data_IF_553287008307
#
_entry.id   IF_553287008307
#
_cell.length_a   1.000
_cell.length_b   1.000
_cell.length_c   1.000
_cell.angle_alpha   90.00
_cell.angle_beta   90.00
_cell.angle_gamma   90.00
#
_symmetry.space_group_name_H-M   'P 1'
#
loop_
_entity.id
_entity.type
_entity.pdbx_description
1 polymer ?
#
# COMPACT_ATOMS: atom_id res chain seq x y z
N UNK A 1 -17.50 12.89 -9.23
CA UNK A 1 -17.87 13.89 -10.39
C UNK A 1 -17.63 15.11 -10.22
N UNK A 2 -16.44 15.94 -10.46
CA UNK A 2 -16.59 17.27 -10.69
C UNK A 2 -17.51 17.63 -12.03
N UNK A 3 -18.42 18.83 -11.74
CA UNK A 3 -19.30 18.75 -12.56
C UNK A 3 -18.82 19.13 -14.26
N UNK A 4 -19.16 18.41 -15.00
CA UNK A 4 -18.60 18.21 -16.52
C UNK A 4 -19.69 17.34 -17.25
N UNK A 5 -19.96 16.27 -17.15
CA UNK A 5 -20.49 15.32 -17.81
C UNK A 5 -21.32 14.63 -17.88
N UNK A 6 -22.77 15.14 -18.17
CA UNK A 6 -23.68 14.14 -17.87
C UNK A 6 -23.84 13.05 -19.24
N UNK A 7 -22.99 13.64 -20.27
CA UNK A 7 -22.72 12.73 -21.15
C UNK A 7 -22.40 11.18 -20.86
N UNK A 8 -21.32 11.14 -19.79
CA UNK A 8 -20.35 10.38 -19.65
C UNK A 8 -21.19 9.31 -18.25
N UNK A 9 -21.83 9.86 -17.28
CA UNK A 9 -23.08 9.14 -16.57
C UNK A 9 -23.84 7.99 -17.00
N UNK A 10 -24.02 8.26 -18.37
CA UNK A 10 -25.09 7.43 -19.68
C UNK A 10 -24.14 6.07 -19.84
N UNK A 11 -23.24 6.39 -19.82
CA UNK A 11 -21.85 5.14 -20.48
C UNK A 11 -21.51 4.34 -19.07
N UNK A 12 -22.56 4.71 -18.14
CA UNK A 12 -21.77 3.67 -16.73
C UNK A 12 -22.65 2.68 -16.55
N UNK A 13 -21.85 1.38 -16.35
CA UNK A 13 -22.87 0.62 -15.73
C UNK A 13 -23.45 0.26 -14.71
N UNK A 14 -24.61 0.75 -14.45
CA UNK A 14 -25.37 0.80 -13.43
C UNK A 14 -25.67 -0.21 -12.99
N UNK A 15 -25.81 -0.79 -12.05
CA UNK A 15 -26.70 -1.65 -11.48
C UNK A 15 -27.53 -1.71 -10.02
N UNK A 16 -28.45 -2.58 -10.04
CA UNK A 16 -29.82 -2.32 -9.13
C UNK A 16 -29.97 -2.82 -7.72
N UNK A 17 -30.09 -2.28 -6.85
CA UNK A 17 -30.05 -2.91 -5.93
C UNK A 17 -30.66 -3.74 -5.62
N UNK A 18 -30.89 -4.90 -4.81
CA UNK A 18 -31.49 -6.49 -4.82
C UNK A 18 -32.09 -6.41 -3.54
N UNK A 19 -33.11 -5.56 -3.55
CA UNK A 19 -34.60 -5.46 -2.94
C UNK A 19 -34.09 -6.71 -1.22
N UNK A 20 -33.79 -8.22 -1.75
CA UNK A 20 -33.74 -8.70 -0.50
C UNK A 20 -32.42 -8.52 0.31
N UNK A 21 -31.79 -7.57 -0.04
CA UNK A 21 -30.83 -7.22 0.85
C UNK A 21 -31.14 -5.89 1.53
N UNK A 22 -32.70 -5.71 1.29
CA UNK A 22 -32.78 -5.10 2.79
C UNK A 22 -33.38 -5.41 3.72
N UNK A 23 -33.94 -7.27 4.25
CA UNK A 23 -34.58 -7.40 5.06
C UNK A 23 -33.19 -8.15 5.37
N UNK A 24 -33.10 -7.33 6.90
CA UNK A 24 -31.71 -7.53 7.48
C UNK A 24 -32.55 -8.00 8.95
N UNK A 25 -31.77 -8.97 9.44
CA UNK A 25 -32.16 -9.28 10.52
C UNK A 25 -31.87 -8.18 11.64
N UNK A 26 -33.10 -7.75 13.17
CA UNK A 26 -33.26 -6.62 13.73
C UNK A 26 -32.16 -6.38 14.27
N UNK A 27 -31.75 -4.80 13.72
CA UNK A 27 -30.80 -4.17 14.09
C UNK A 27 -31.07 -3.82 15.69
N UNK A 28 -29.90 -4.79 16.80
CA UNK A 28 -29.80 -4.46 17.73
C UNK A 28 -28.92 -3.29 18.22
N UNK A 29 -29.84 -2.41 19.28
CA UNK A 29 -29.05 -1.39 19.68
C UNK A 29 -28.32 -2.08 20.86
N UNK A 30 -27.30 -1.75 20.83
CA UNK A 30 -26.61 -1.84 22.47
C UNK A 30 -26.33 -0.94 23.13
N UNK A 31 -27.02 -0.82 24.51
CA UNK A 31 -26.54 0.07 25.09
C UNK A 31 -25.39 0.70 26.04
N UNK A 32 -24.85 1.02 26.28
CA UNK A 32 -23.33 1.43 26.80
C UNK A 32 -23.02 0.97 27.85
N UNK A 33 -23.93 -0.25 28.35
CA UNK A 33 -23.49 -1.26 28.83
C UNK A 33 -22.96 -2.80 28.55
N UNK A 34 -23.31 -2.38 27.37
CA UNK A 34 -23.42 -4.10 26.62
C UNK A 34 -24.79 -4.37 26.39
N UNK A 35 -25.79 -4.20 27.16
CA UNK A 35 -27.13 -4.26 27.15
C UNK A 35 -28.07 -4.17 25.90
N UNK A 36 -27.84 -5.57 25.16
CA UNK A 36 -29.39 -5.44 24.09
C UNK A 36 -29.98 -5.21 24.10
N UNK A 37 -31.43 -4.30 23.40
CA UNK A 37 -32.39 -4.36 23.38
C UNK A 37 -32.62 -4.60 21.80
N UNK A 38 -33.81 -5.54 22.21
CA UNK A 38 -34.20 -5.96 20.71
C UNK A 38 -35.55 -4.99 20.14
N UNK A 39 -35.23 -4.04 19.30
CA UNK A 39 -36.66 -3.34 18.71
C UNK A 39 -36.90 -4.09 18.32
N UNK A 40 -38.35 -3.97 18.89
CA UNK A 40 -39.29 -5.29 17.82
C UNK A 40 -39.65 -4.15 16.29
N UNK A 41 -40.09 -5.08 15.26
CA UNK A 41 -40.06 -4.77 14.06
C UNK A 41 -40.18 -3.21 13.81
N UNK A 42 -39.46 -2.47 13.22
CA UNK A 42 -39.91 -0.96 12.66
C UNK A 42 -41.42 -0.88 12.57
N UNK A 43 -42.11 -0.39 12.79
CA UNK A 43 -43.51 -0.27 12.48
C UNK A 43 -42.88 1.37 11.18
N UNK A 44 -43.32 0.63 10.45
CA UNK A 44 -43.55 2.15 9.05
C UNK A 44 -43.61 3.04 9.38
N UNK A 45 -42.70 3.69 9.40
CA UNK A 45 -42.83 5.24 9.41
C UNK A 45 -42.48 5.55 7.79
N UNK A 46 -43.53 7.03 8.26
CA UNK A 46 -43.36 7.84 6.10
C UNK A 46 -42.04 8.38 6.34
N UNK A 47 -40.58 7.21 7.05
CA UNK A 47 -39.33 7.94 6.58
C UNK A 47 -38.67 6.97 5.69
N UNK A 48 -39.52 5.44 5.76
CA UNK A 48 -39.42 4.25 4.48
C UNK A 48 -39.12 4.85 2.90
N UNK A 49 -37.54 3.90 2.37
CA UNK A 49 -37.49 4.76 1.38
C UNK A 49 -38.88 3.25 0.61
N UNK A 50 -39.24 3.95 -0.98
CA UNK A 50 -40.54 3.35 -1.21
C UNK A 50 -39.77 1.61 -1.79
N UNK A 51 -40.79 0.88 -1.20
CA UNK A 51 -40.74 -0.97 -2.10
C UNK A 51 -40.47 -1.07 -3.33
N UNK A 52 -41.37 -0.03 -3.79
CA UNK A 52 -41.96 -1.00 -5.15
C UNK A 52 -41.06 -0.24 -6.24
N UNK A 53 -40.46 0.86 -5.68
CA UNK A 53 -39.75 1.81 -6.66
C UNK A 53 -38.00 1.43 -6.22
N UNK A 54 -37.20 1.44 -7.14
CA UNK A 54 -35.54 1.09 -6.73
C UNK A 54 -35.48 2.29 -6.32
N UNK A 55 -34.75 2.77 -5.19
CA UNK A 55 -34.81 4.07 -4.24
C UNK A 55 -33.51 4.59 -4.84
N UNK A 56 -32.57 3.61 -5.29
CA UNK A 56 -31.31 4.05 -5.66
C UNK A 56 -30.50 3.03 -6.58
N UNK A 57 -29.56 3.84 -7.45
CA UNK A 57 -28.66 2.96 -8.56
C UNK A 57 -27.05 3.06 -7.86
N UNK A 58 -26.15 2.61 -8.31
CA UNK A 58 -24.84 2.47 -8.24
C UNK A 58 -24.21 1.93 -9.55
N UNK A 59 -23.18 2.47 -9.10
CA UNK A 59 -22.66 2.74 -10.38
C UNK A 59 -20.33 2.44 -10.38
N UNK A 60 -19.87 1.62 -10.52
CA UNK A 60 -18.58 1.35 -9.98
C UNK A 60 -17.90 2.56 -11.01
N UNK A 61 -16.75 3.56 -10.37
CA UNK A 61 -16.27 4.44 -10.39
C UNK A 61 -14.27 4.36 -10.27
N UNK A 62 -13.95 4.00 -11.07
CA UNK A 62 -12.13 3.77 -10.32
C UNK A 62 -12.58 2.51 -8.83
N UNK A 63 -11.67 3.36 -8.32
CA UNK A 63 -11.81 2.26 -6.99
C UNK A 63 -13.19 2.33 -6.29
N UNK A 64 -14.12 3.77 -6.84
CA UNK A 64 -15.13 4.29 -5.63
C UNK A 64 -16.25 3.80 -5.76
N UNK A 65 -17.50 4.45 -5.54
CA UNK A 65 -18.52 4.14 -5.79
C UNK A 65 -19.57 5.13 -6.28
N UNK A 66 -20.49 5.32 -7.32
CA UNK A 66 -21.23 6.28 -7.31
C UNK A 66 -22.83 5.76 -7.09
N UNK A 67 -23.30 6.93 -6.46
CA UNK A 67 -24.77 6.32 -5.56
C UNK A 67 -25.86 7.83 -6.06
N UNK A 68 -26.91 7.14 -7.45
CA UNK A 68 -27.68 7.56 -7.62
C UNK A 68 -28.87 7.47 -7.01
N UNK A 69 -29.56 8.57 -6.22
CA UNK A 69 -30.86 8.32 -5.82
C UNK A 69 -32.01 8.77 -6.56
N UNK A 70 -33.21 8.40 -6.47
CA UNK A 70 -33.93 8.88 -6.91
C UNK A 70 -35.42 9.37 -6.13
N UNK A 71 -35.30 10.73 -5.87
CA UNK A 71 -35.54 11.74 -5.25
C UNK A 71 -34.38 12.18 -3.50
N UNK A 72 -34.86 12.54 -2.68
CA UNK A 72 -34.73 13.01 -1.43
C UNK A 72 -34.92 11.97 -0.92
N UNK A 73 -33.59 11.45 -0.41
CA UNK A 73 -33.11 10.12 0.59
C UNK A 73 -33.17 10.59 1.97
N UNK A 74 -33.35 11.51 2.34
CA UNK A 74 -33.46 11.71 3.49
C UNK A 74 -34.66 12.26 4.26
N UNK A 75 -35.25 11.86 5.79
CA UNK A 75 -33.93 11.06 6.47
C UNK A 75 -33.42 9.93 6.32
N UNK A 76 -34.32 8.60 5.86
CA UNK A 76 -34.04 7.24 5.82
C UNK A 76 -33.96 6.79 6.82
N UNK A 77 -34.23 5.07 6.62
CA UNK A 77 -34.15 4.37 8.04
C UNK A 77 -32.71 3.58 7.88
N UNK A 78 -32.33 3.29 9.39
CA UNK A 78 -31.16 2.61 9.78
C UNK A 78 -31.09 1.31 8.51
N UNK A 79 -32.11 0.14 8.39
CA UNK A 79 -32.64 -0.40 7.51
C UNK A 79 -32.44 0.17 6.34
N UNK A 80 -32.65 0.84 5.75
CA UNK A 80 -32.38 1.61 4.06
C UNK A 80 -30.95 1.65 4.03
N UNK A 81 -30.13 2.18 5.15
CA UNK A 81 -29.03 3.01 4.59
C UNK A 81 -27.82 1.52 5.06
N UNK A 82 -28.57 0.87 5.92
CA UNK A 82 -27.68 -0.39 5.81
C UNK A 82 -27.86 -1.23 4.32
N UNK A 83 -29.05 -1.21 3.77
CA UNK A 83 -29.58 -1.87 2.57
C UNK A 83 -28.43 -1.64 1.63
N UNK A 84 -27.94 0.07 1.44
CA UNK A 84 -27.34 0.71 0.55
C UNK A 84 -25.74 0.58 0.79
N UNK A 85 -25.49 0.18 1.93
CA UNK A 85 -24.28 -0.24 2.77
C UNK A 85 -23.59 -1.24 2.02
N UNK A 86 -24.92 -2.23 1.96
CA UNK A 86 -24.43 -3.91 1.30
C UNK A 86 -24.61 -3.58 -0.24
N UNK A 87 -25.71 -2.54 -0.12
CA UNK A 87 -25.52 -2.90 -1.85
C UNK A 87 -24.22 -2.40 -3.01
N UNK A 88 -23.73 -1.22 -2.09
CA UNK A 88 -22.21 -0.92 -2.20
C UNK A 88 -21.22 -1.73 -2.20
N UNK A 89 -21.31 -2.94 -1.84
CA UNK A 89 -20.41 -4.20 -1.73
C UNK A 89 -19.87 -4.37 -0.47
N UNK A 90 -20.51 -3.97 0.96
CA UNK A 90 -20.58 -4.46 1.88
C UNK A 90 -19.40 -3.80 2.78
N UNK A 91 -19.09 -5.00 3.75
CA UNK A 91 -18.33 -3.82 4.49
C UNK A 91 -16.62 -3.85 4.01
N UNK A 92 -16.03 -4.63 3.05
CA UNK A 92 -14.79 -4.38 2.10
C UNK A 92 -15.11 -2.97 1.30
N UNK A 93 -16.14 -2.26 1.46
CA UNK A 93 -16.26 -1.18 0.47
C UNK A 93 -16.09 0.46 1.76
N UNK A 94 -17.32 -0.05 2.78
CA UNK A 94 -17.57 1.13 3.62
C UNK A 94 -16.15 1.32 4.94
N UNK A 95 -15.79 0.30 5.22
CA UNK A 95 -14.88 -0.03 6.71
C UNK A 95 -13.33 0.04 5.85
N UNK A 96 -13.02 0.82 6.66
CA UNK A 96 -11.59 1.61 6.00
C UNK A 96 -10.35 0.41 6.22
N UNK A 97 -10.57 -0.51 7.11
CA UNK A 97 -9.44 -1.43 7.42
C UNK A 97 -9.68 -2.48 6.24
N UNK A 98 -10.78 -3.11 5.93
CA UNK A 98 -11.15 -4.00 4.71
C UNK A 98 -10.67 -3.33 3.43
N UNK A 99 -11.38 -1.89 3.48
CA UNK A 99 -11.08 -1.21 1.99
C UNK A 99 -9.62 -1.13 2.09
N UNK A 100 -9.02 -0.74 2.72
CA UNK A 100 -7.55 -0.74 2.69
C UNK A 100 -6.24 -1.69 3.01
N UNK A 101 -6.61 -2.95 3.64
CA UNK A 101 -6.43 -3.69 4.06
C UNK A 101 -5.47 -3.02 5.40
N UNK A 102 -5.45 -1.93 5.78
CA UNK A 102 -4.80 -1.20 6.53
C UNK A 102 -5.27 -0.65 7.79
N UNK A 103 -5.29 0.20 8.98
CA UNK A 103 -5.86 1.26 9.65
C UNK A 103 -4.62 2.31 10.29
N UNK A 104 -5.31 3.06 10.44
CA UNK A 104 -4.42 4.18 11.14
C UNK A 104 -5.02 4.21 12.61
N UNK A 105 -5.67 3.41 13.02
CA UNK A 105 -6.36 3.53 14.37
C UNK A 105 -6.20 2.16 14.92
N UNK A 106 -5.51 0.98 14.37
CA UNK A 106 -4.88 -0.42 14.45
C UNK A 106 -4.05 -0.73 13.83
N UNK A 107 -2.90 -1.71 15.09
CA UNK A 107 -1.73 -1.83 14.14
C UNK A 107 -2.03 -2.96 13.39
N UNK A 108 -1.74 -3.49 12.44
CA UNK A 108 -1.08 -4.39 11.65
C UNK A 108 -0.44 -6.15 11.73
N UNK A 109 -0.59 -6.73 12.01
CA UNK A 109 0.09 -7.96 11.86
C UNK A 109 0.94 -8.97 10.34
N UNK A 110 0.25 -7.62 9.42
CA UNK A 110 1.15 -7.56 8.19
C UNK A 110 2.15 -6.64 7.90
N UNK A 111 2.43 -6.01 9.17
CA UNK A 111 3.63 -4.88 9.32
C UNK A 111 5.03 -5.84 9.05
N UNK A 112 5.32 -7.05 9.12
CA UNK A 112 6.66 -7.34 8.61
C UNK A 112 6.78 -7.68 7.41
N UNK A 113 5.60 -8.09 6.83
CA UNK A 113 5.70 -8.57 5.50
C UNK A 113 5.93 -7.51 3.97
N UNK A 114 5.86 -6.00 4.25
CA UNK A 114 6.21 -4.79 3.67
C UNK A 114 7.67 -4.38 4.48
N UNK A 115 8.72 -5.17 4.65
CA UNK A 115 9.59 -3.92 5.16
C UNK A 115 11.16 -4.23 3.83
N UNK A 116 11.65 -3.43 3.77
CA UNK A 116 12.93 -2.98 2.99
C UNK A 116 14.13 -3.98 3.19
N UNK A 117 14.05 -5.13 2.09
CA UNK A 117 15.31 -6.10 2.32
C UNK A 117 16.66 -5.69 2.63
N UNK A 118 17.35 -6.85 3.31
CA UNK A 118 18.54 -6.14 3.11
C UNK A 118 19.16 -5.03 4.46
N UNK A 119 17.69 -4.14 5.09
CA UNK A 119 17.56 -3.51 6.28
C UNK A 119 17.55 -4.16 7.40
N UNK A 120 18.02 -3.91 8.30
CA UNK A 120 17.71 -4.40 9.97
C UNK A 120 18.98 -6.01 10.13
N UNK A 121 18.70 -6.96 9.28
CA UNK A 121 19.54 -7.96 9.09
C UNK A 121 20.82 -7.53 10.28
N UNK A 122 20.90 -8.22 11.48
CA UNK A 122 22.10 -8.19 12.20
C UNK A 122 22.94 -8.79 11.40
N UNK A 123 24.28 -8.29 10.46
CA UNK A 123 25.34 -8.94 10.05
C UNK A 123 26.05 -9.92 11.07
N UNK A 124 25.21 -11.19 11.21
CA UNK A 124 25.72 -11.62 12.80
C UNK A 124 27.44 -12.58 12.52
N UNK A 125 27.50 -12.55 11.21
CA UNK A 125 28.91 -13.77 10.62
C UNK A 125 30.07 -12.65 10.64
N UNK A 126 29.50 -11.05 9.82
CA UNK A 126 30.89 -10.15 10.38
C UNK A 126 30.83 -9.84 11.46
N UNK A 127 29.65 -9.77 12.74
CA UNK A 127 30.00 -9.74 14.11
C UNK A 127 31.15 -10.62 14.82
N UNK A 128 30.55 -12.09 14.63
CA UNK A 128 30.91 -13.02 14.63
C UNK A 128 32.75 -13.19 14.60
N UNK A 129 32.98 -12.83 13.37
CA UNK A 129 34.27 -12.42 12.62
C UNK A 129 34.98 -11.57 13.50
N UNK A 130 34.84 -10.35 13.36
CA UNK A 130 35.21 -9.43 14.34
C UNK A 130 35.23 -9.34 15.41
N UNK A 131 34.44 -10.10 16.72
CA UNK A 131 34.60 -10.35 17.99
C UNK A 131 35.69 -11.58 18.01
N UNK A 132 36.22 -12.28 17.03
CA UNK A 132 36.97 -13.32 16.98
C UNK A 132 38.22 -12.71 16.77
N UNK A 133 38.35 -12.07 15.74
CA UNK A 133 39.70 -11.26 16.02
C UNK A 133 39.93 -10.47 16.81
N UNK A 134 39.14 -9.88 17.22
CA UNK A 134 39.25 -8.63 18.44
C UNK A 134 40.02 -9.12 19.58
N UNK A 135 39.01 -10.81 19.73
CA UNK A 135 39.62 -11.46 21.12
C UNK A 135 40.94 -12.12 20.95
N UNK A 136 41.16 -12.70 19.48
CA UNK A 136 43.09 -13.55 19.34
C UNK A 136 43.35 -12.16 19.25
N UNK A 137 43.49 -10.86 19.06
CA UNK A 137 44.09 -9.46 18.73
C UNK A 137 44.77 -9.43 20.45
N UNK A 138 43.60 -8.77 21.56
CA UNK A 138 43.50 -8.63 23.02
C UNK A 138 44.38 -9.86 23.72
N UNK A 139 43.62 -10.63 23.62
CA UNK A 139 44.37 -12.21 24.48
C UNK A 139 45.81 -12.61 23.95
N UNK A 140 45.93 -13.77 22.89
CA UNK A 140 46.85 -14.47 22.22
C UNK A 140 48.16 -13.36 21.94
N UNK A 141 47.86 -12.69 21.17
CA UNK A 141 48.53 -12.02 20.64
C UNK A 141 49.29 -10.84 21.37
N UNK A 142 48.18 -10.17 22.12
CA UNK A 142 49.23 -8.86 22.57
C UNK A 142 50.01 -9.77 23.48
N UNK A 143 49.38 -10.18 24.50
CA UNK A 143 50.01 -11.10 25.76
C UNK A 143 51.11 -11.89 25.27
N UNK A 144 51.34 -12.33 24.17
CA UNK A 144 53.10 -13.23 23.65
C UNK A 144 53.75 -12.04 22.70
N UNK A 145 53.01 -11.20 22.33
CA UNK A 145 54.64 -9.82 21.86
C UNK A 145 54.85 -9.32 23.01
N UNK A 146 53.83 -9.05 24.37
CA UNK A 146 54.74 -8.03 25.42
C UNK A 146 55.47 -8.96 26.07
N UNK A 147 54.95 -10.61 26.26
CA UNK A 147 56.09 -11.31 26.92
C UNK A 147 57.43 -11.70 26.70
N UNK A 148 57.55 -11.53 24.98
CA UNK A 148 58.36 -11.69 24.52
C UNK A 148 59.04 -10.35 24.77
N UNK A 149 58.85 -9.24 24.59
CA UNK A 149 59.47 -8.06 25.11
C UNK A 149 59.45 -7.46 26.82
N UNK A 150 59.25 -8.64 27.34
CA UNK A 150 59.09 -8.63 28.86
C UNK A 150 58.55 -6.99 29.43
N UNK A 151 57.32 -6.38 28.35
CA UNK A 151 56.96 -4.97 28.99
C UNK A 151 55.72 -5.86 29.44
N UNK A 152 55.31 -6.19 30.21
CA UNK A 152 53.90 -6.75 30.59
C UNK A 152 53.04 -5.75 31.03
N UNK A 153 53.54 -4.73 31.77
CA UNK A 153 52.77 -3.33 32.34
C UNK A 153 52.23 -2.68 31.50
N UNK A 154 53.06 -3.13 30.19
CA UNK A 154 51.89 -1.89 28.90
C UNK A 154 50.99 -2.77 28.62
N UNK A 155 50.25 -3.63 29.04
CA UNK A 155 48.94 -4.54 29.08
C UNK A 155 47.97 -3.52 29.26
N UNK A 156 48.16 -2.60 30.34
CA UNK A 156 47.22 -1.91 30.93
C UNK A 156 46.79 -0.83 29.69
N UNK A 157 47.95 -0.21 29.46
CA UNK A 157 47.40 0.72 27.95
C UNK A 157 47.12 0.35 26.75
N UNK A 158 47.69 -0.89 26.59
CA UNK A 158 46.94 -1.79 24.96
C UNK A 158 45.96 -2.40 24.76
N UNK A 159 45.53 -2.86 25.97
CA UNK A 159 44.17 -3.31 25.80
C UNK A 159 43.10 -2.05 25.81
N UNK A 160 42.95 -0.67 26.38
CA UNK A 160 41.97 0.19 26.13
C UNK A 160 42.55 1.08 24.73
N UNK A 161 44.15 1.08 24.49
CA UNK A 161 44.01 1.37 23.19
C UNK A 161 43.69 0.32 21.73
N UNK A 162 43.48 -0.99 21.77
CA UNK A 162 43.13 -1.51 20.79
C UNK A 162 41.28 -1.56 21.15
N UNK A 163 41.22 -1.35 21.83
CA UNK A 163 39.43 -1.70 22.57
C UNK A 163 39.09 0.04 21.28
N UNK A 164 39.27 1.09 22.00
CA UNK A 164 39.26 2.31 20.86
C UNK A 164 39.18 2.22 19.32
N UNK A 165 40.23 1.41 19.14
CA UNK A 165 40.78 1.21 17.60
C UNK A 165 39.71 0.52 17.23
N UNK A 166 39.60 -0.85 18.02
CA UNK A 166 38.30 -1.31 17.63
C UNK A 166 37.03 -0.98 17.33
N UNK A 167 36.12 -0.82 18.10
CA UNK A 167 35.36 0.58 18.19
C UNK A 167 35.40 1.72 17.14
N UNK A 168 36.00 2.14 17.00
CA UNK A 168 36.42 3.10 16.11
C UNK A 168 36.23 2.60 14.70
N UNK A 169 36.51 1.38 14.13
CA UNK A 169 36.43 0.39 13.30
C UNK A 169 34.86 0.32 13.13
N UNK A 170 34.69 -0.58 14.17
CA UNK A 170 33.12 -0.64 13.69
C UNK A 170 32.39 0.29 13.36
N UNK A 171 32.71 1.47 14.36
CA UNK A 171 31.62 2.38 14.12
C UNK A 171 31.40 2.95 12.97
N UNK A 172 33.10 2.95 11.52
CA UNK A 172 33.36 3.62 10.74
C UNK A 172 32.77 2.37 9.76
N UNK A 173 32.51 1.29 9.82
CA UNK A 173 32.20 0.15 9.05
C UNK A 173 30.50 0.35 8.85
N UNK A 174 30.23 1.14 10.74
CA UNK A 174 28.44 1.06 10.67
C UNK A 174 28.29 2.25 9.44
N UNK A 175 28.30 3.03 9.11
CA UNK A 175 28.80 4.56 8.56
C UNK A 175 28.62 4.14 7.39
N UNK A 176 29.82 3.64 6.93
CA UNK A 176 30.09 2.90 5.21
C UNK A 176 29.01 2.14 4.64
N UNK A 177 28.76 1.00 6.23
CA UNK A 177 27.89 -0.06 5.22
C UNK A 177 26.22 0.37 5.25
N UNK A 178 25.91 0.81 6.17
CA UNK A 178 24.54 1.54 6.16
C UNK A 178 24.00 2.73 5.26
N UNK A 179 24.97 3.53 5.38
CA UNK A 179 24.91 5.12 4.85
C UNK A 179 24.21 6.00 5.63
N UNK A 180 24.04 7.18 4.95
CA UNK A 180 22.96 7.78 5.93
C UNK A 180 21.84 7.93 4.92
N UNK A 181 21.64 7.74 3.88
CA UNK A 181 20.29 7.81 3.40
C UNK A 181 19.53 7.29 3.62
N UNK A 182 18.17 7.55 2.86
CA UNK A 182 16.65 7.37 3.14
C UNK A 182 16.62 6.14 2.55
N UNK A 183 16.54 4.73 2.47
CA UNK A 183 15.60 3.86 1.72
C UNK A 183 14.36 3.66 2.02
N UNK A 184 13.76 3.39 1.00
CA UNK A 184 12.03 2.96 0.31
C UNK A 184 11.92 1.70 -0.06
N UNK A 185 11.02 1.10 -0.06
CA UNK A 185 9.98 0.31 -0.63
C UNK A 185 8.46 0.89 -0.95
N UNK A 186 8.06 1.05 -2.12
CA UNK A 186 7.30 1.39 -2.50
C UNK A 186 6.32 0.70 -3.20
N UNK A 187 5.05 0.19 -2.72
CA UNK A 187 3.90 -0.52 -3.62
C UNK A 187 2.53 0.45 -3.99
N UNK A 188 2.83 0.59 -5.06
CA UNK A 188 1.76 1.75 -5.36
C UNK A 188 0.75 1.62 -6.75
N UNK A 189 -0.22 1.90 -6.69
CA UNK A 189 -0.75 1.88 -7.69
C UNK A 189 -2.45 3.10 -7.64
N UNK A 190 -1.58 3.63 -9.07
CA UNK A 190 -1.91 4.77 -9.88
C UNK A 190 -2.81 4.58 -10.83
N UNK A 191 -4.24 5.42 -10.51
CA UNK A 191 -5.09 5.60 -11.38
C UNK A 191 -5.36 6.63 -12.64
N UNK A 192 -5.14 6.69 -13.69
CA UNK A 192 -5.55 7.71 -14.65
C UNK A 192 -6.76 8.09 -15.55
N UNK A 193 -7.49 9.28 -14.84
CA UNK A 193 -8.29 10.19 -15.72
C UNK A 193 -8.02 11.04 -17.09
N UNK A 194 -7.72 10.21 -17.99
CA UNK A 194 -6.83 11.20 -19.04
C UNK A 194 -8.04 12.09 -19.41
N UNK A 195 -9.07 12.13 -19.19
CA UNK A 195 -10.05 13.07 -19.65
C UNK A 195 -10.09 14.35 -18.89
N UNK A 196 -10.60 13.77 -17.61
CA UNK A 196 -9.95 14.83 -16.29
C UNK A 196 -8.73 15.45 -16.21
N UNK A 197 -7.51 14.84 -16.72
CA UNK A 197 -6.26 15.18 -16.61
C UNK A 197 -5.71 15.25 -15.16
N UNK A 198 -6.14 13.98 -14.88
CA UNK A 198 -6.03 13.73 -12.88
C UNK A 198 -5.55 12.35 -12.45
N UNK A 199 -4.66 12.32 -11.67
CA UNK A 199 -4.24 10.64 -11.30
C UNK A 199 -4.65 10.86 -9.78
N UNK A 200 -4.50 9.79 -9.42
CA UNK A 200 -5.05 9.56 -7.96
C UNK A 200 -4.45 8.44 -7.42
N UNK A 201 -3.44 8.58 -6.73
CA UNK A 201 -2.31 7.59 -6.60
C UNK A 201 -2.27 6.98 -4.75
N UNK A 202 -3.14 5.39 -4.66
CA UNK A 202 -2.56 4.50 -3.64
C UNK A 202 -1.19 3.83 -3.26
N UNK A 203 -0.37 4.05 -2.40
CA UNK A 203 0.42 3.81 -2.28
C UNK A 203 0.79 3.36 -0.85
N UNK A 204 1.12 1.72 -0.67
CA UNK A 204 1.94 1.96 0.68
C UNK A 204 3.87 1.99 0.87
N UNK A 205 3.90 2.62 1.53
CA UNK A 205 5.29 3.16 1.58
C UNK A 205 6.11 2.30 3.17
N UNK A 206 7.54 1.95 2.81
CA UNK A 206 8.07 1.65 3.86
C UNK A 206 9.22 1.90 3.46
N UNK A 207 9.81 2.78 4.61
CA UNK A 207 10.89 3.72 4.89
C UNK A 207 12.20 3.14 5.96
N UNK A 208 13.25 3.77 5.49
CA UNK A 208 14.52 3.38 7.16
C UNK A 208 15.36 4.27 6.50
N UNK A 209 15.87 5.28 8.04
CA UNK A 209 16.39 6.54 7.73
C UNK A 209 17.48 6.06 8.39
N UNK A 210 18.76 5.83 7.24
CA UNK A 210 20.11 5.72 7.83
C UNK A 210 20.12 7.09 9.29
N UNK A 211 19.89 8.28 8.99
CA UNK A 211 19.96 9.77 9.25
C UNK A 211 18.78 10.53 9.36
N UNK A 212 17.59 10.36 10.11
CA UNK A 212 16.34 11.01 9.80
C UNK A 212 16.98 12.39 9.27
N UNK A 213 16.05 12.54 8.18
CA UNK A 213 16.25 14.30 7.77
C UNK A 213 15.79 15.40 8.83
N UNK A 214 16.47 16.19 9.06
CA UNK A 214 16.21 16.95 10.04
C UNK A 214 15.03 18.17 9.79
N UNK A 215 14.79 18.55 8.21
CA UNK A 215 13.57 19.34 8.53
C UNK A 215 11.85 18.00 8.53
N UNK A 216 12.43 16.83 8.92
CA UNK A 216 11.06 16.37 8.83
C UNK A 216 10.72 15.58 7.64
N UNK A 217 9.00 14.85 7.39
CA UNK A 217 8.92 14.72 6.14
C UNK A 217 7.77 15.57 5.46
N UNK A 218 7.89 16.02 4.02
CA UNK A 218 7.15 17.02 3.60
C UNK A 218 6.03 16.09 2.47
N UNK A 219 5.15 16.37 2.60
CA UNK A 219 3.65 16.01 1.87
C UNK A 219 3.15 17.24 0.83
N UNK A 220 2.76 17.16 0.45
CA UNK A 220 1.57 18.40 -0.60
C UNK A 220 0.11 18.05 0.46
N UNK A 221 -0.47 18.92 0.30
CA UNK A 221 -1.74 19.30 1.05
C UNK A 221 -2.73 17.90 0.02
N UNK A 222 -2.76 17.86 -0.84
CA UNK A 222 -3.50 17.15 -1.71
C UNK A 222 -3.02 15.55 -1.50
N UNK A 223 -2.63 15.12 -0.19
CA UNK A 223 -1.79 13.53 -0.32
C UNK A 223 -2.00 13.29 1.13
N UNK A 224 -2.87 12.41 1.41
CA UNK A 224 -3.86 12.10 2.55
C UNK A 224 -2.58 10.99 3.45
N UNK A 225 -1.75 11.14 4.39
CA UNK A 225 -1.04 10.32 5.08
C UNK A 225 -1.44 9.31 6.20
N UNK A 226 -0.77 8.33 6.46
CA UNK A 226 -1.65 7.41 7.86
C UNK A 226 -0.95 6.46 7.84
N UNK A 227 -0.22 6.82 9.13
CA UNK A 227 1.14 5.67 9.71
C UNK A 227 0.55 4.18 10.30
N UNK A 228 1.26 3.45 9.54
CA UNK A 228 1.23 1.83 10.00
C UNK A 228 2.17 1.51 10.79
N UNK A 229 1.96 0.85 11.58
CA UNK A 229 2.18 0.17 12.97
C UNK A 229 2.11 -1.68 13.08
N UNK A 230 2.81 -2.45 14.15
CA UNK A 230 2.73 -3.60 14.40
C UNK A 230 1.72 -3.56 15.49
N UNK A 231 0.83 -4.60 14.96
CA UNK A 231 -0.66 -5.12 16.03
C UNK A 231 -0.55 -5.01 17.64
N UNK A 232 1.16 -5.21 17.90
CA UNK A 232 1.62 -4.92 19.40
C UNK A 232 1.93 -3.90 19.79
N UNK A 233 2.10 -2.60 18.78
CA UNK A 233 2.64 -1.70 19.07
C UNK A 233 1.38 -0.40 19.12
N UNK A 234 1.50 0.65 19.29
CA UNK A 234 0.78 2.03 19.04
C UNK A 234 2.06 2.99 18.58
N UNK A 235 1.25 3.70 17.58
CA UNK A 235 1.86 4.84 17.07
C UNK A 235 2.11 6.31 18.46
N UNK A 236 3.70 6.49 18.69
CA UNK A 236 3.78 7.15 19.96
C UNK A 236 3.13 8.79 20.04
N UNK A 237 3.59 8.99 18.76
CA UNK A 237 3.28 10.19 18.66
C UNK A 237 3.69 11.05 17.64
N UNK A 238 3.30 12.33 16.91
CA UNK A 238 4.35 12.71 15.92
C UNK A 238 3.52 14.27 15.91
N UNK A 239 4.60 15.36 15.67
CA UNK A 239 4.25 16.95 15.17
C UNK A 239 4.11 16.88 13.90
N UNK A 240 3.15 17.79 13.34
CA UNK A 240 3.07 18.46 11.58
C UNK A 240 2.85 19.77 12.14
N UNK A 241 3.77 20.72 11.17
CA UNK A 241 3.37 21.71 10.86
C UNK A 241 2.09 21.77 9.53
N UNK A 242 1.42 22.42 9.53
CA UNK A 242 0.13 22.65 8.52
C UNK A 242 0.05 24.10 8.23
N UNK A 243 0.89 24.70 8.48
CA UNK A 243 0.98 26.30 8.55
C UNK A 243 1.18 26.61 6.47
N UNK A 244 2.09 25.84 5.83
CA UNK A 244 2.11 26.48 4.03
C UNK A 244 1.86 25.00 3.41
N UNK A 245 2.73 23.83 4.13
CA UNK A 245 2.30 22.22 3.28
C UNK A 245 2.17 21.09 4.68
N UNK A 246 1.97 20.00 4.27
CA UNK A 246 1.92 18.99 5.27
C UNK A 246 3.37 18.42 5.72
N UNK A 247 3.51 19.41 6.89
CA UNK A 247 5.65 18.99 7.10
C UNK A 247 5.54 17.94 8.57
N UNK A 248 5.45 16.76 8.41
CA UNK A 248 5.71 16.09 9.30
C UNK A 248 7.54 16.00 9.97
N UNK A 249 7.52 17.28 11.15
CA UNK A 249 8.56 17.47 11.46
C UNK A 249 9.66 16.84 12.47
N UNK A 250 8.46 16.37 13.35
CA UNK A 250 9.15 15.49 14.18
C UNK A 250 8.09 13.99 14.82
N UNK A 251 9.08 12.84 15.40
CA UNK A 251 8.35 11.79 15.56
C UNK A 251 7.90 10.64 14.25
N UNK A 252 7.43 11.27 13.19
CA UNK A 252 7.36 10.49 12.33
C UNK A 252 8.29 9.08 11.64
N UNK A 253 9.38 10.24 11.12
CA UNK A 253 10.43 9.66 10.94
C UNK A 253 11.38 9.59 11.66
N UNK A 254 12.22 8.39 12.22
CA UNK A 254 13.20 8.22 12.75
C UNK A 254 14.65 7.35 12.57
N UNK A 255 15.87 8.04 12.91
CA UNK A 255 17.10 7.33 12.71
C UNK A 255 16.97 5.56 13.06
N UNK A 256 17.25 4.89 11.79
CA UNK A 256 17.46 3.41 12.08
C UNK A 256 15.87 3.20 12.40
N UNK A 257 14.77 3.43 12.72
CA UNK A 257 13.28 2.60 12.63
C UNK A 257 13.19 2.53 11.70
N UNK A 258 12.22 1.23 11.33
CA UNK A 258 11.30 0.96 10.29
C UNK A 258 10.03 1.52 9.90
N UNK A 259 9.75 2.25 9.75
CA UNK A 259 8.47 3.29 9.37
C UNK A 259 7.84 2.72 8.22
N UNK A 260 6.48 2.82 8.31
CA UNK A 260 5.22 2.96 6.95
C UNK A 260 3.97 3.81 7.07
N UNK A 261 3.34 3.76 6.13
CA UNK A 261 2.85 4.84 5.72
C UNK A 261 1.98 4.57 4.49
N UNK A 262 0.50 4.10 4.93
CA UNK A 262 -0.33 4.58 3.29
C UNK A 262 -0.75 5.68 3.32
N UNK A 263 -0.58 6.00 1.93
CA UNK A 263 -0.74 7.17 1.51
C UNK A 263 -1.76 7.52 0.12
N UNK A 264 -2.40 8.47 0.18
CA UNK A 264 -3.53 8.54 -1.07
C UNK A 264 -3.20 10.28 -1.63
N UNK A 265 -2.99 10.10 -2.53
CA UNK A 265 -2.68 11.77 -3.11
C UNK A 265 -3.53 11.52 -4.68
N UNK A 266 -3.84 12.87 -5.09
CA UNK A 266 -4.33 13.66 -6.11
C UNK A 266 -3.47 14.07 -7.02
N UNK A 267 -3.01 14.07 -8.27
CA UNK A 267 -2.26 15.11 -8.87
C UNK A 267 -2.81 15.04 -9.78
N UNK A 268 -2.81 16.22 -10.93
CA UNK A 268 -2.98 16.62 -12.13
C UNK A 268 -1.98 15.94 -13.48
N UNK A 269 -2.66 15.33 -14.36
CA UNK A 269 -1.40 14.46 -14.95
C UNK A 269 -1.93 14.89 -16.44
N UNK A 270 -1.14 15.72 -17.07
CA UNK A 270 -1.11 16.28 -18.25
C UNK A 270 -1.24 14.81 -19.56
N UNK A 271 0.15 14.10 -19.32
CA UNK A 271 0.72 13.13 -19.85
C UNK A 271 -0.48 12.41 -20.44
N UNK A 272 -0.66 11.58 -21.63
CA UNK A 272 -1.36 10.78 -21.86
C UNK A 272 -0.94 9.68 -22.73
N UNK A 273 -1.79 8.45 -22.94
CA UNK A 273 -1.53 7.30 -24.09
C UNK A 273 -2.19 7.83 -24.70
N UNK A 274 -1.46 8.30 -26.26
CA UNK A 274 -2.26 8.19 -27.44
C UNK A 274 -2.30 6.69 -28.18
N UNK A 275 -3.28 6.15 -28.19
CA UNK A 275 -3.74 5.17 -28.95
C UNK A 275 -4.75 5.00 -30.34
N UNK A 276 -3.57 4.61 -31.66
CA UNK A 276 -4.66 4.81 -32.83
C UNK A 276 -4.77 3.18 -33.37
N UNK A 277 -5.75 2.81 -33.17
CA UNK A 277 -6.38 1.49 -34.06
C UNK A 277 -6.12 1.69 -35.42
N UNK A 278 -5.23 1.49 -36.29
CA UNK A 278 -5.28 1.64 -37.95
C UNK A 278 -5.76 0.22 -38.65
N UNK A 279 -5.82 -0.92 -37.66
CA UNK A 279 -6.98 -2.08 -38.42
C UNK A 279 -6.97 -2.50 -36.77
N UNK A 280 -7.95 -3.48 -36.93
CA UNK A 280 -8.34 -4.23 -35.82
C UNK A 280 -7.06 -5.41 -35.04
N UNK A 281 -5.91 -5.56 -35.74
CA UNK A 281 -4.71 -6.38 -35.45
C UNK A 281 -3.58 -5.33 -35.32
N UNK A 282 -3.94 -4.03 -35.13
CA UNK A 282 -2.59 -3.29 -35.14
C UNK A 282 -3.30 -1.71 -34.19
N UNK A 283 -2.24 -2.08 -33.52
CA UNK A 283 -2.71 -0.44 -32.31
C UNK A 283 -1.27 0.10 -32.05
N UNK A 284 -1.36 1.09 -32.84
CA UNK A 284 0.40 2.44 -32.25
C UNK A 284 -0.89 3.35 -30.96
N UNK A 285 0.57 3.05 -30.39
CA UNK A 285 0.86 3.53 -29.23
C UNK A 285 2.17 4.46 -28.56
N UNK A 286 1.31 5.62 -28.72
CA UNK A 286 2.49 6.76 -28.10
C UNK A 286 2.24 7.22 -26.94
N UNK A 287 3.07 6.87 -25.57
CA UNK A 287 3.40 7.29 -24.36
C UNK A 287 3.98 8.52 -23.95
N UNK A 288 2.90 9.48 -23.84
CA UNK A 288 3.16 10.77 -23.52
C UNK A 288 3.07 11.37 -21.98
N UNK A 289 3.74 10.10 -20.91
CA UNK A 289 3.43 10.29 -19.63
C UNK A 289 5.13 10.75 -19.34
N UNK A 290 5.97 11.33 -18.98
CA UNK A 290 7.08 11.95 -18.19
C UNK A 290 7.94 10.09 -17.52
N UNK A 291 7.44 8.98 -17.33
CA UNK A 291 8.00 7.51 -17.15
C UNK A 291 7.64 6.56 -18.40
N UNK A 292 8.09 5.59 -18.06
CA UNK A 292 8.22 4.55 -19.12
C UNK A 292 7.27 3.26 -18.17
N UNK A 293 6.74 3.00 -19.56
CA UNK A 293 5.96 1.56 -18.80
C UNK A 293 6.62 -0.16 -18.91
N UNK A 294 6.72 -0.35 -18.62
CA UNK A 294 7.81 -2.21 -18.37
C UNK A 294 7.30 -3.11 -17.78
N UNK A 295 6.10 -3.83 -17.72
CA UNK A 295 5.53 -3.80 -18.95
C UNK A 295 4.01 -3.02 -19.36
N UNK A 296 3.66 -2.56 -20.76
CA UNK A 296 2.32 -1.93 -20.88
C UNK A 296 1.72 -2.88 -21.35
N UNK A 297 0.11 -3.02 -20.99
CA UNK A 297 -0.97 -3.65 -22.04
C UNK A 297 -2.10 -2.35 -21.83
N UNK A 298 -2.42 -2.53 -23.29
CA UNK A 298 -3.42 -1.79 -23.72
C UNK A 298 -4.64 -2.67 -24.45
N UNK A 299 -6.09 -2.29 -23.96
CA UNK A 299 -7.30 -3.15 -24.42
C UNK A 299 -7.42 -2.12 -25.50
N UNK A 300 -7.40 -2.87 -26.62
CA UNK A 300 -9.21 -1.96 -27.42
C UNK A 300 -9.93 -1.78 -27.17
N UNK A 301 -11.22 -1.09 -28.52
CA UNK A 301 -12.27 -0.50 -28.13
C UNK A 301 -13.17 -1.74 -28.36
N UNK A 302 -12.68 -2.91 -28.89
CA UNK A 302 -13.32 -4.57 -28.87
C UNK A 302 -13.14 -5.58 -27.66
N UNK A 303 -12.52 -4.61 -26.26
CA UNK A 303 -11.49 -5.44 -25.46
C UNK A 303 -10.62 -6.39 -26.18
N UNK A 304 -9.84 -6.03 -27.01
CA UNK A 304 -8.31 -7.49 -27.20
C UNK A 304 -7.33 -7.03 -26.77
N UNK A 305 -6.81 -7.73 -26.20
CA UNK A 305 -5.34 -6.99 -25.58
C UNK A 305 -4.61 -7.08 -26.44
N UNK A 306 -3.50 -6.12 -26.18
CA UNK A 306 -2.23 -5.66 -27.14
C UNK A 306 -1.27 -5.75 -26.02
N UNK A 307 0.57 -6.08 -26.06
CA UNK A 307 1.48 -5.77 -24.78
C UNK A 307 2.51 -5.17 -25.61
N UNK A 308 2.64 -4.14 -24.88
CA UNK A 308 4.20 -3.75 -25.28
C UNK A 308 5.71 -3.96 -24.15
N UNK A 309 6.21 -4.93 -24.53
CA UNK A 309 7.42 -5.20 -23.67
C UNK A 309 8.24 -4.13 -22.45
N UNK A 310 8.15 -2.66 -23.04
CA UNK A 310 9.18 -1.82 -22.70
C UNK A 310 8.27 -0.59 -23.72
N UNK A 311 7.71 0.88 -23.36
CA UNK A 311 7.54 1.63 -23.44
C UNK A 311 8.39 2.85 -23.33
N UNK A 312 9.48 3.64 -23.57
CA UNK A 312 10.10 4.44 -22.94
C UNK A 312 8.99 6.12 -23.06
N UNK A 313 9.04 7.04 -21.71
CA UNK A 313 8.62 8.31 -21.98
C UNK A 313 8.91 8.78 -23.18
N UNK A 314 7.69 9.53 -23.98
CA UNK A 314 7.65 10.13 -25.16
C UNK A 314 7.70 8.95 -26.76
N UNK A 315 7.72 7.51 -26.44
CA UNK A 315 8.10 6.78 -27.65
C UNK A 315 6.78 6.77 -27.96
N UNK A 316 6.53 6.18 -28.95
CA UNK A 316 5.29 5.32 -29.98
C UNK A 316 6.03 4.13 -30.61
N UNK A 317 5.27 3.30 -30.24
CA UNK A 317 5.42 2.06 -30.97
C UNK A 317 3.73 1.05 -31.40
N UNK A 318 4.08 0.11 -32.69
CA UNK A 318 3.00 -0.32 -33.07
C UNK A 318 3.34 -1.96 -32.72
N UNK A 319 1.85 -2.36 -31.90
CA UNK A 319 1.87 -3.39 -31.20
C UNK A 319 1.14 -4.61 -31.85
N UNK A 320 1.00 -5.68 -31.74
CA UNK A 320 0.25 -6.78 -32.79
C UNK A 320 -0.56 -7.43 -31.43
N UNK A 321 -1.44 -8.18 -31.60
CA UNK A 321 -2.49 -8.68 -30.55
C UNK A 321 -1.62 -9.28 -29.73
N UNK A 322 -1.95 -9.32 -28.26
CA UNK A 322 -0.74 -10.17 -27.49
C UNK A 322 -0.95 -11.95 -27.35
N UNK A 323 -0.15 -12.52 -27.15
CA UNK A 323 0.24 -13.96 -27.31
C UNK A 323 -0.18 -14.46 -25.42
N UNK A 324 -0.07 -15.79 -25.53
CA UNK A 324 -0.94 -15.94 -24.30
C UNK A 324 0.35 -16.23 -23.19
N UNK A 325 1.40 -16.34 -24.48
CA UNK A 325 2.99 -15.86 -23.57
C UNK A 325 3.36 -14.64 -22.86
N UNK A 326 2.90 -13.59 -23.80
CA UNK A 326 3.48 -12.47 -23.51
C UNK A 326 2.20 -12.17 -21.82
N UNK A 327 1.26 -12.54 -22.21
CA UNK A 327 -0.16 -12.25 -20.82
C UNK A 327 0.88 -12.78 -19.84
N UNK A 328 1.38 -14.34 -19.78
CA UNK A 328 2.00 -15.30 -18.48
C UNK A 328 2.96 -14.24 -18.18
N UNK A 329 3.78 -13.65 -18.91
CA UNK A 329 5.15 -12.73 -18.65
C UNK A 329 4.60 -11.45 -17.72
N UNK A 330 3.27 -10.57 -18.07
CA UNK A 330 2.66 -9.60 -17.99
C UNK A 330 2.38 -10.35 -16.00
N UNK A 331 1.70 -11.56 -16.10
CA UNK A 331 1.81 -11.83 -14.87
C UNK A 331 2.59 -11.85 -13.28
N UNK A 332 3.82 -12.79 -14.23
CA UNK A 332 5.10 -12.81 -13.74
C UNK A 332 5.55 -11.31 -13.28
N UNK A 333 5.61 -10.65 -14.48
CA UNK A 333 6.26 -9.13 -13.71
C UNK A 333 5.25 -8.37 -12.53
N UNK A 334 4.08 -8.64 -12.55
CA UNK A 334 3.34 -8.29 -11.60
C UNK A 334 3.49 -8.86 -10.28
N UNK A 335 4.53 -10.24 -10.20
CA UNK A 335 4.14 -11.07 -8.65
C UNK A 335 6.09 -10.43 -8.37
N UNK A 336 6.44 -9.62 -9.03
CA UNK A 336 8.04 -8.83 -8.48
C UNK A 336 7.60 -8.16 -7.52
N UNK A 337 8.77 -8.87 -6.58
CA UNK A 337 8.75 -7.95 -5.13
C UNK A 337 7.45 -8.23 -4.32
N UNK A 338 7.02 -9.35 -4.31
CA UNK A 338 5.48 -9.84 -3.26
C UNK A 338 5.81 -9.44 -1.89
N UNK A 339 4.20 -9.46 -0.96
CA UNK A 339 4.90 -9.18 0.33
C UNK A 339 5.04 -10.09 0.61
N UNK A 340 6.09 -10.39 1.66
CA UNK A 340 6.94 -11.61 1.77
C UNK A 340 7.92 -10.67 3.13
N UNK A 341 8.29 -11.42 4.06
CA UNK A 341 9.20 -11.53 5.07
C UNK A 341 10.69 -11.76 4.43
N UNK A 342 11.19 -10.39 4.91
CA UNK A 342 12.45 -10.68 4.44
C UNK A 342 13.42 -11.18 4.45
N UNK A 343 14.27 -12.04 3.71
CA UNK A 343 15.72 -12.80 3.79
C UNK A 343 16.23 -12.32 5.03
N UNK A 344 16.07 -13.01 6.52
CA UNK A 344 17.00 -12.78 7.42
C UNK A 344 15.83 -12.77 8.92
N UNK A 345 14.70 -12.54 8.59
CA UNK A 345 13.87 -12.28 9.61
C UNK A 345 12.99 -13.42 9.65
N UNK A 346 12.58 -14.17 8.68
CA UNK A 346 11.78 -15.81 8.02
C UNK A 346 12.68 -16.45 9.01
N UNK A 347 13.75 -16.20 9.61
CA UNK A 347 14.67 -17.16 9.73
C UNK A 347 15.00 -16.78 11.43
N UNK A 348 14.65 -15.52 12.22
CA UNK A 348 14.53 -15.30 12.94
C UNK A 348 13.47 -15.76 14.27
N UNK A 349 12.55 -16.16 13.06
CA UNK A 349 10.74 -16.36 13.70
C UNK A 349 10.76 -17.35 13.68
N UNK A 350 12.24 -18.42 14.90
CA UNK A 350 12.33 -19.42 15.38
C UNK A 350 12.79 -18.61 17.44
N UNK A 351 13.40 -17.84 17.39
CA UNK A 351 13.78 -17.29 18.15
C UNK A 351 13.71 -15.98 18.70
N UNK A 352 12.98 -15.90 18.97
CA UNK A 352 12.23 -14.21 20.14
C UNK A 352 11.18 -15.07 21.03
N UNK A 353 11.56 -16.10 22.16
CA UNK A 353 11.52 -16.01 23.15
C UNK A 353 11.15 -14.65 24.04
N UNK A 354 10.55 -14.22 24.35
CA UNK A 354 10.86 -12.73 25.14
C UNK A 354 11.97 -13.18 26.44
N UNK A 355 12.73 -12.39 26.26
CA UNK A 355 14.27 -12.97 26.76
C UNK A 355 13.83 -11.48 28.27
N UNK A 356 13.11 -10.55 28.16
CA UNK A 356 12.71 -10.15 29.32
C UNK A 356 11.05 -10.08 29.27
N UNK A 357 10.32 -10.04 30.75
CA UNK A 357 9.18 -10.59 30.84
C UNK A 357 8.46 -8.79 30.76
N UNK A 358 8.35 -8.45 29.66
CA UNK A 358 7.12 -7.50 29.64
C UNK A 358 5.57 -8.26 29.16
N UNK A 359 4.59 -7.73 30.46
CA UNK A 359 3.42 -8.26 30.80
C UNK A 359 2.98 -7.47 29.16
N UNK A 360 2.54 -8.67 27.90
CA UNK A 360 1.33 -8.71 27.06
C UNK A 360 0.47 -7.54 27.16
N UNK A 361 0.48 -6.33 27.50
CA UNK A 361 -1.03 -5.50 27.68
C UNK A 361 -2.04 -5.88 26.53
N UNK A 362 -2.36 -7.03 26.54
CA UNK A 362 -3.65 -6.84 25.39
C UNK A 362 -4.92 -5.75 26.16
N UNK A 363 -4.53 -4.72 25.61
CA UNK A 363 -5.86 -3.96 26.03
C UNK A 363 -6.04 -3.31 24.71
N UNK A 364 -6.50 -4.20 24.14
CA UNK A 364 -7.94 -4.54 22.98
C UNK A 364 -9.02 -3.98 23.17
N UNK A 365 -8.86 -2.24 23.09
CA UNK A 365 -9.98 -1.24 23.48
C UNK A 365 -11.55 -1.81 22.69
N UNK A 366 -12.35 -2.43 23.41
CA UNK A 366 -13.70 -2.65 23.01
C UNK A 366 -14.60 -1.16 22.62
N UNK A 367 -13.90 -1.01 21.21
CA UNK A 367 -14.71 -0.03 21.03
C UNK A 367 -15.27 -0.63 19.54
N UNK A 368 -16.93 -0.44 19.35
CA UNK A 368 -17.58 -0.56 18.48
C UNK A 368 -17.39 -2.20 18.24
N UNK A 369 -18.66 -3.29 18.43
CA UNK A 369 -18.83 -3.96 17.62
C UNK A 369 -18.10 -5.26 16.33
N UNK A 370 -16.87 -4.80 16.03
CA UNK A 370 -16.04 -5.14 15.25
C UNK A 370 -15.57 -5.92 16.32
N UNK A 371 -15.54 -7.49 15.77
CA UNK A 371 -15.23 -8.60 16.55
C UNK A 371 -13.87 -8.38 15.94
N UNK A 372 -12.67 -9.15 16.74
CA UNK A 372 -11.06 -8.99 16.32
C UNK A 372 -10.76 -8.98 14.84
N UNK A 373 -10.71 -7.92 14.76
CA UNK A 373 -11.12 -7.82 12.68
C UNK A 373 -9.74 -7.56 12.55
N UNK A 374 -8.79 -8.89 11.88
CA UNK A 374 -7.51 -9.27 11.40
C UNK A 374 -8.01 -8.79 9.77
N UNK A 375 -7.32 -7.66 9.59
CA UNK A 375 -7.67 -6.85 7.76
C UNK A 375 -6.01 -7.28 7.28
N UNK A 376 -6.00 -7.83 6.41
CA UNK A 376 -4.83 -8.25 5.23
C UNK A 376 -4.60 -7.42 4.44
N UNK A 377 -3.23 -6.79 4.18
CA UNK A 377 -2.76 -6.02 2.96
C UNK A 377 -3.50 -6.37 1.63
N UNK A 378 -3.92 -8.07 1.41
CA UNK A 378 -3.41 -8.65 0.14
C UNK A 378 -5.18 -8.97 -0.33
N UNK A 379 -5.87 -8.72 1.09
CA UNK A 379 -7.47 -8.40 0.87
C UNK A 379 -7.82 -7.01 0.63
N UNK A 380 -6.72 -6.05 0.61
CA UNK A 380 -6.89 -4.42 -0.10
C UNK A 380 -7.63 -4.39 -1.34
N UNK A 381 -8.32 -3.53 -1.54
CA UNK A 381 -9.27 -3.29 -3.26
C UNK A 381 -8.15 -2.60 -4.03
N UNK A 382 -6.77 -1.97 -4.03
CA UNK A 382 -5.43 -2.17 -4.20
C UNK A 382 -4.94 -3.67 -4.88
N UNK A 383 -4.78 -4.45 -3.77
CA UNK A 383 -4.42 -5.87 -4.20
C UNK A 383 -5.30 -6.90 -5.33
N UNK A 384 -6.32 -6.78 -4.54
CA UNK A 384 -7.58 -7.18 -5.30
C UNK A 384 -7.55 -6.60 -6.59
N UNK A 385 -7.33 -5.19 -6.95
CA UNK A 385 -7.37 -4.95 -8.47
C UNK A 385 -5.79 -5.61 -8.98
N UNK A 386 -4.85 -5.79 -8.15
CA UNK A 386 -3.51 -6.17 -9.10
C UNK A 386 -3.72 -7.60 -9.41
N UNK A 387 -4.23 -8.48 -8.44
CA UNK A 387 -4.83 -9.76 -8.73
C UNK A 387 -5.73 -9.75 -9.84
N UNK A 388 -6.24 -9.06 -10.68
CA UNK A 388 -7.25 -8.82 -11.40
C UNK A 388 -6.39 -8.60 -12.64
N UNK A 389 -5.63 -7.55 -12.60
CA UNK A 389 -4.74 -7.26 -13.60
C UNK A 389 -3.53 -8.23 -14.14
N UNK A 390 -3.03 -9.46 -12.89
CA UNK A 390 -2.70 -10.32 -13.27
C UNK A 390 -3.36 -11.93 -13.86
N UNK A 391 -4.91 -12.15 -13.56
CA UNK A 391 -5.98 -12.42 -14.38
C UNK A 391 -6.35 -11.96 -15.86
N UNK A 392 -5.63 -10.84 -16.19
CA UNK A 392 -5.97 -10.29 -18.21
C UNK A 392 -7.80 -9.62 -17.89
N UNK A 393 -8.07 -9.78 -16.09
CA UNK A 393 -9.31 -8.73 -16.15
C UNK A 393 -9.59 -7.53 -15.78
N UNK A 394 -9.36 -6.64 -16.51
CA UNK A 394 -9.42 -5.39 -16.21
C UNK A 394 -10.62 -4.62 -15.84
N UNK A 395 -10.80 -4.92 -14.09
CA UNK A 395 -11.85 -4.25 -13.92
C UNK A 395 -11.36 -3.68 -12.23
N UNK A 396 -11.79 -2.10 -12.30
CA UNK A 396 -11.51 -2.04 -11.02
C UNK A 396 -13.46 -1.75 -10.37
N UNK A 397 -13.62 -2.40 -9.76
CA UNK A 397 -15.02 -2.59 -8.98
C UNK A 397 -15.04 -3.75 -8.62
N UNK A 398 -16.73 -4.11 -8.16
CA UNK A 398 -16.96 -5.45 -7.32
C UNK A 398 -17.27 -7.06 -7.77
N UNK A 399 -16.77 -7.45 -8.84
CA UNK A 399 -17.22 -8.50 -9.61
C UNK A 399 -17.18 -9.29 -8.88
N UNK A 400 -15.57 -9.61 -8.27
CA UNK A 400 -15.19 -10.65 -7.00
C UNK A 400 -16.05 -11.09 -6.08
N UNK A 401 -16.98 -10.01 -5.14
CA UNK A 401 -17.71 -10.80 -3.76
C UNK A 401 -19.23 -11.08 -4.14
N UNK A 402 -19.40 -10.94 -5.34
CA UNK A 402 -20.94 -11.05 -6.09
C UNK A 402 -21.09 -12.82 -7.07
N UNK A 403 -19.81 -13.52 -6.91
CA UNK A 403 -19.70 -14.69 -7.58
C UNK A 403 -19.46 -14.73 -8.94
N UNK A 404 -19.04 -13.62 -9.74
CA UNK A 404 -19.23 -13.04 -11.24
C UNK A 404 -17.81 -14.37 -11.54
N UNK A 405 -18.01 -15.14 -12.39
CA UNK A 405 -17.10 -15.73 -12.95
C UNK A 405 -15.72 -15.54 -13.14
N UNK A 406 -14.70 -15.62 -13.14
CA UNK A 406 -13.01 -15.35 -13.77
C UNK A 406 -13.50 -14.84 -15.59
N UNK A 407 -14.36 -15.09 -16.22
CA UNK A 407 -15.21 -14.94 -17.59
C UNK A 407 -15.22 -13.33 -18.30
N UNK A 408 -14.87 -12.22 -17.33
CA UNK A 408 -15.29 -11.32 -17.82
C UNK A 408 -14.01 -10.56 -18.52
N UNK A 409 -14.87 -9.95 -19.77
CA UNK A 409 -13.88 -9.56 -20.44
C UNK A 409 -13.07 -8.63 -20.36
N UNK A 410 -11.91 -8.06 -21.25
CA UNK A 410 -11.19 -6.65 -20.64
C UNK A 410 -12.03 -5.72 -20.96
N UNK A 411 -12.27 -4.23 -19.87
CA UNK A 411 -12.89 -2.99 -20.23
C UNK A 411 -12.14 -2.69 -21.78
N UNK A 412 -13.11 -2.67 -22.24
CA UNK A 412 -12.26 -1.83 -23.77
C UNK A 412 -11.89 -0.49 -23.21
N UNK A 413 -11.01 -0.04 -24.21
CA UNK A 413 -10.57 1.65 -23.80
C UNK A 413 -9.49 2.10 -22.60
N UNK A 414 -8.93 0.85 -21.86
CA UNK A 414 -8.39 0.32 -21.05
C UNK A 414 -6.73 0.47 -21.12
N UNK A 415 -5.83 1.09 -20.26
CA UNK A 415 -4.39 0.44 -20.03
C UNK A 415 -3.81 0.00 -18.76
N UNK A 416 -3.55 -0.86 -18.66
CA UNK A 416 -2.27 -0.97 -17.75
C UNK A 416 -0.76 -1.47 -18.10
N UNK A 417 0.16 -0.89 -16.54
CA UNK A 417 0.86 -1.35 -16.85
C UNK A 417 2.03 -0.61 -15.44
N UNK A 418 3.47 -1.54 -15.53
CA UNK A 418 4.37 -1.07 -14.45
C UNK A 418 5.16 0.14 -14.98
N UNK A 419 5.25 1.37 -13.78
CA UNK A 419 6.05 2.37 -14.55
C UNK A 419 7.60 1.88 -14.20
N UNK A 420 8.78 2.59 -15.14
CA UNK A 420 9.78 2.46 -14.60
C UNK A 420 10.61 3.50 -13.46
N UNK A 421 9.54 4.10 -13.70
CA UNK A 421 9.62 5.05 -12.36
C UNK A 421 8.71 5.27 -11.42
N UNK A 422 8.25 6.19 -10.73
CA UNK A 422 7.59 6.63 -9.13
C UNK A 422 6.47 7.53 -10.06
N UNK A 423 5.56 6.93 -10.20
CA UNK A 423 4.26 8.01 -10.87
C UNK A 423 3.61 8.71 -9.52
N UNK A 424 3.54 9.50 -9.52
CA UNK A 424 2.98 10.44 -8.43
C UNK A 424 2.78 9.94 -6.87
N UNK A 425 3.64 8.91 -6.32
CA UNK A 425 4.13 8.71 -4.82
C UNK A 425 4.53 9.86 -4.29
N UNK A 426 4.02 10.22 -3.44
CA UNK A 426 5.01 11.39 -2.33
C UNK A 426 5.20 10.50 -1.01
N UNK A 427 6.62 9.98 -1.53
CA UNK A 427 7.71 9.68 -0.24
C UNK A 427 7.74 10.69 1.35
N UNK A 428 7.54 11.47 0.82
CA UNK A 428 8.18 12.64 2.11
C UNK A 428 9.27 13.15 1.93
N UNK A 429 10.04 13.12 1.36
CA UNK A 429 11.69 12.69 1.90
C UNK A 429 11.95 12.95 0.29
N UNK A 430 13.29 14.34 0.40
CA UNK A 430 13.75 14.57 -1.34
C UNK A 430 14.72 13.80 -1.64
N UNK A 431 15.29 13.13 -0.72
CA UNK A 431 16.33 12.03 -1.66
C UNK A 431 16.20 10.54 -0.79
N UNK A 432 15.82 9.79 -1.99
CA UNK A 432 15.72 8.56 -0.99
C UNK A 432 16.16 7.28 -2.16
N UNK A 433 16.33 6.99 -1.77
CA UNK A 433 16.74 5.42 -2.47
C UNK A 433 15.53 3.89 -2.58
N UNK A 434 14.77 3.77 -3.38
CA UNK A 434 14.10 2.94 -3.60
C UNK A 434 14.74 1.82 -4.08
N UNK A 435 13.99 0.32 -3.10
CA UNK A 435 14.53 -0.87 -3.03
C UNK A 435 13.24 -1.51 -3.36
N UNK A 436 13.12 -2.47 -4.21
CA UNK A 436 12.03 -3.58 -4.30
C UNK A 436 10.58 -3.01 -4.29
N UNK A 437 10.55 -1.70 -4.86
CA UNK A 437 9.33 -1.11 -5.49
C UNK A 437 8.50 -1.44 -6.27
N UNK A 438 7.62 -1.20 -6.39
CA UNK A 438 6.29 -1.62 -7.59
C UNK A 438 5.47 -0.85 -7.40
N UNK A 439 5.63 0.05 -9.13
CA UNK A 439 4.31 0.99 -9.32
C UNK A 439 3.76 0.58 -10.53
N UNK A 440 2.40 -0.20 -10.05
CA UNK A 440 1.30 0.15 -11.25
C UNK A 440 0.34 1.10 -11.32
N UNK A 441 0.31 1.29 -13.04
CA UNK A 441 -0.45 2.22 -13.22
C UNK A 441 -1.90 1.73 -13.86
N UNK A 442 -2.91 2.26 -14.18
CA UNK A 442 -3.80 1.95 -14.87
C UNK A 442 -4.60 3.32 -15.34
N UNK A 443 -5.34 3.22 -16.52
CA UNK A 443 -6.20 4.24 -16.78
C UNK A 443 -7.36 3.69 -17.94
N UNK A 444 -7.86 4.99 -18.45
CA UNK A 444 -8.42 4.73 -19.89
C UNK A 444 -8.17 5.94 -20.58
N UNK A 445 -8.06 5.55 -22.26
CA UNK A 445 -7.99 5.97 -22.99
C UNK A 445 -8.99 6.66 -24.00
#
# INVERSE_FOLDING_TARGET
MLVGDLASASTLSWSEPKLSDRDVAQIVHLDASGGSTSISTPVATTADWPREVLPFRVADVGFGKLVLFRGEPFPGTAQDWFWLLKSIGGMTRWDWGKRHGESARFGTSDFLLFLIPGIGGVPVVMFLVLITIFAIVIGPLNYFVLARRKQLHLLLLTIPGVAIIASALLFGYTIVAHGFSVKARCRSLTYIDQAAQSAVTLGRISLYAGQAPSAGMQFSRDTAVYPIWPENEQFESGQVDWTNSQNLTSGWLRSRTRTQFLTVGHRTERGRLEVTSPSPDKLTVANGFEWGFEPLVVANEQGRLFVAKSVSAGASIDLQPATDDELKQVATALQQNPLELPTGLASAGAASGSFWGTPSRYRGGYYYGYGTASWHHNESLMELAWLRLRAGTVIPGNAVLAGVSPEVAPVARTFYGLATQTPHVEIGVPKVTEVNSLHAVMGRW
#
